data_IF_448525443228
#
_entry.id   IF_448525443228
#
_cell.length_a   1.000
_cell.length_b   1.000
_cell.length_c   1.000
_cell.angle_alpha   90.00
_cell.angle_beta   90.00
_cell.angle_gamma   90.00
#
_symmetry.space_group_name_H-M   'P 1'
#
loop_
_entity.id
_entity.type
_entity.pdbx_description
1 polymer ?
#
# COMPACT_ATOMS: atom_id res chain seq x y z
N UNK A 1 -25.51 5.61 -2.39
CA UNK A 1 -24.50 6.64 -1.56
C UNK A 1 -23.69 7.64 -2.55
N UNK A 2 -23.99 9.20 -1.97
CA UNK A 2 -23.35 10.09 -2.97
C UNK A 2 -22.03 9.74 -3.30
N UNK A 3 -21.35 10.21 -4.33
CA UNK A 3 -20.26 10.08 -4.50
C UNK A 3 -19.25 11.05 -4.14
N UNK A 4 -19.32 12.51 -3.61
CA UNK A 4 -18.69 12.75 -2.43
C UNK A 4 -18.96 12.32 -1.26
N UNK A 5 -19.71 11.89 -0.46
CA UNK A 5 -19.30 11.05 0.82
C UNK A 5 -18.22 10.28 0.52
N UNK A 6 -18.14 9.13 -0.61
CA UNK A 6 -17.47 7.87 -0.99
C UNK A 6 -16.00 8.25 -1.03
N UNK A 7 -15.86 9.98 -1.50
CA UNK A 7 -14.50 10.08 -1.90
C UNK A 7 -13.97 10.72 -0.37
N UNK A 8 -14.88 11.88 0.60
CA UNK A 8 -14.67 12.36 1.69
C UNK A 8 -14.29 11.22 2.75
N UNK A 9 -15.03 10.15 2.34
CA UNK A 9 -14.58 8.88 3.69
C UNK A 9 -13.11 8.00 3.17
N UNK A 10 -12.95 7.78 2.07
CA UNK A 10 -11.71 7.37 1.31
C UNK A 10 -10.59 8.62 2.09
N UNK A 11 -10.92 9.83 1.67
CA UNK A 11 -9.97 11.05 2.30
C UNK A 11 -9.24 10.76 4.27
N UNK A 12 -10.55 10.46 4.33
CA UNK A 12 -10.33 10.25 6.23
C UNK A 12 -9.70 9.01 6.08
N UNK A 13 -10.33 7.88 5.91
CA UNK A 13 -9.04 6.24 5.90
C UNK A 13 -8.07 6.44 5.41
N UNK A 14 -7.75 7.35 4.07
CA UNK A 14 -6.19 7.31 3.94
C UNK A 14 -5.08 8.20 4.82
N UNK A 15 -5.64 9.08 5.08
CA UNK A 15 -5.23 10.25 6.48
C UNK A 15 -4.92 9.11 7.87
N UNK A 16 -6.07 8.85 8.40
CA UNK A 16 -5.61 8.02 9.57
C UNK A 16 -4.75 6.62 9.29
N UNK A 17 -5.09 5.95 8.33
CA UNK A 17 -3.82 4.60 7.89
C UNK A 17 -2.28 5.52 7.72
N UNK A 18 -2.24 6.64 7.14
CA UNK A 18 -1.32 7.29 6.89
C UNK A 18 -0.56 7.70 8.02
N UNK A 19 -0.68 7.97 9.21
CA UNK A 19 -0.43 8.32 10.68
C UNK A 19 -0.62 7.00 11.58
N UNK A 20 -1.18 6.23 11.36
CA UNK A 20 -1.47 5.01 12.15
C UNK A 20 -0.29 4.26 11.67
N UNK A 21 0.15 3.68 10.17
CA UNK A 21 0.91 2.91 9.77
C UNK A 21 2.31 3.20 10.36
N UNK A 22 3.22 3.80 10.21
CA UNK A 22 4.52 4.04 11.15
C UNK A 22 4.27 3.76 12.61
N UNK A 23 3.33 4.05 12.99
CA UNK A 23 3.41 4.19 14.88
C UNK A 23 3.30 2.19 14.72
N UNK A 24 2.59 1.51 14.24
CA UNK A 24 2.06 0.00 14.07
C UNK A 24 3.38 -0.67 13.82
N UNK A 25 4.10 0.13 12.51
CA UNK A 25 5.15 -1.03 12.30
C UNK A 25 6.50 -0.73 13.22
N UNK A 26 6.50 0.39 13.91
CA UNK A 26 7.44 0.88 14.75
C UNK A 26 7.24 0.21 15.94
N UNK A 27 6.11 -0.31 16.26
CA UNK A 27 5.31 -1.06 17.91
C UNK A 27 5.55 -2.77 17.54
N UNK A 28 5.46 -2.98 16.03
CA UNK A 28 6.06 -4.40 15.89
C UNK A 28 7.54 -4.51 15.68
N UNK A 29 7.69 -3.59 15.64
CA UNK A 29 9.56 -3.83 15.41
C UNK A 29 9.98 -4.02 17.42
N UNK A 30 9.45 -3.08 18.17
CA UNK A 30 10.03 -2.78 19.24
C UNK A 30 9.76 -4.25 19.57
N UNK A 31 8.74 -4.51 19.70
CA UNK A 31 7.74 -5.80 20.63
C UNK A 31 8.04 -7.40 20.10
N UNK A 32 8.25 -7.00 18.12
CA UNK A 32 8.19 -8.04 18.34
C UNK A 32 6.73 -8.65 17.97
N UNK A 33 6.34 -8.56 18.45
CA UNK A 33 4.72 -9.22 18.19
C UNK A 33 3.93 -9.33 16.87
N UNK A 34 3.36 -10.38 16.34
CA UNK A 34 2.39 -10.38 15.38
C UNK A 34 1.65 -9.47 15.25
N UNK A 35 1.23 -9.00 16.27
CA UNK A 35 0.00 -7.90 16.09
C UNK A 35 0.71 -6.72 15.86
N UNK A 36 1.40 -5.91 16.39
CA UNK A 36 2.06 -4.67 15.63
C UNK A 36 2.32 -4.86 13.94
N UNK A 37 2.59 -6.48 13.68
CA UNK A 37 3.05 -6.28 11.98
C UNK A 37 1.64 -6.75 11.47
N UNK A 38 0.69 -7.10 12.11
CA UNK A 38 -0.79 -7.19 11.49
C UNK A 38 -1.18 -5.69 11.33
N UNK A 39 -1.46 -5.26 11.92
CA UNK A 39 -1.37 -4.00 12.50
C UNK A 39 -1.53 -3.07 11.15
N UNK A 40 0.14 -3.21 10.93
CA UNK A 40 0.57 -2.19 10.12
C UNK A 40 0.37 -3.01 8.85
N UNK A 41 0.09 -4.05 8.33
CA UNK A 41 -0.09 -4.71 7.06
C UNK A 41 -1.86 -4.27 6.86
N UNK A 42 -2.59 -4.07 7.52
CA UNK A 42 -3.87 -3.71 7.68
C UNK A 42 -3.82 -2.38 7.23
N UNK A 43 -2.92 -1.43 7.72
CA UNK A 43 -3.14 -0.02 7.59
C UNK A 43 -2.31 0.01 5.83
N UNK A 44 -1.48 -0.53 6.05
CA UNK A 44 -1.26 -0.16 4.19
C UNK A 44 -2.05 -0.45 3.46
N UNK A 45 -2.84 -1.89 3.54
CA UNK A 45 -4.00 -1.92 2.69
C UNK A 45 -5.45 -1.11 3.26
N UNK A 46 -5.67 -0.61 3.74
CA UNK A 46 -6.36 0.54 3.73
C UNK A 46 -5.55 1.71 3.22
N UNK A 47 -4.80 1.97 3.19
CA UNK A 47 -4.40 3.36 2.62
C UNK A 47 -3.87 2.99 1.32
N UNK A 48 -3.60 1.98 0.75
CA UNK A 48 -3.35 1.84 -0.71
C UNK A 48 -4.63 1.29 -1.23
N UNK A 49 -5.79 1.20 -0.63
CA UNK A 49 -7.32 1.38 -0.88
C UNK A 49 -7.73 2.82 -1.12
N UNK A 50 -7.67 3.32 -0.28
CA UNK A 50 -8.10 4.66 -0.07
C UNK A 50 -7.14 5.53 -1.08
N UNK A 51 -6.38 5.15 -1.13
CA UNK A 51 -5.46 6.18 -2.55
C UNK A 51 -6.25 6.02 -3.25
N UNK A 52 -6.39 5.14 -4.16
CA UNK A 52 -7.23 4.29 -5.01
C UNK A 52 -8.39 5.11 -5.12
N UNK A 53 -9.56 4.90 -4.45
CA UNK A 53 -10.43 5.23 -4.04
C UNK A 53 -10.41 7.12 -4.12
N UNK A 54 -9.59 7.51 -3.60
CA UNK A 54 -9.47 9.43 -3.17
C UNK A 54 -8.93 9.48 -4.73
N UNK A 55 -8.18 8.73 -5.44
CA UNK A 55 -7.62 9.04 -6.96
C UNK A 55 -8.73 8.74 -7.86
N UNK A 56 -9.63 8.08 -8.12
CA UNK A 56 -10.59 7.68 -8.89
C UNK A 56 -11.19 9.01 -9.62
N UNK A 57 -12.18 10.49 -8.92
CA UNK A 57 -12.36 11.34 -9.29
C UNK A 57 -11.43 12.07 -10.65
N UNK A 58 -10.30 12.02 -10.30
CA UNK A 58 -9.29 12.66 -11.18
C UNK A 58 -8.91 11.93 -12.36
N UNK A 59 -9.44 10.47 -12.75
CA UNK A 59 -8.98 9.78 -13.78
C UNK A 59 -10.41 8.54 -13.50
N UNK A 60 -10.91 8.59 -14.56
CA UNK A 60 -11.35 7.35 -14.17
C UNK A 60 -11.19 5.76 -14.87
N UNK A 61 -11.21 5.19 -14.00
CA UNK A 61 -10.50 3.33 -14.34
C UNK A 61 -11.38 2.43 -13.50
N UNK A 62 -11.43 1.36 -14.72
CA UNK A 62 -12.79 -0.02 -14.18
C UNK A 62 -12.05 -0.65 -13.18
N UNK A 63 -12.66 -0.69 -12.29
CA UNK A 63 -12.86 -1.79 -11.06
C UNK A 63 -11.96 -3.18 -10.90
N UNK A 64 -11.46 -3.52 -12.14
CA UNK A 64 -10.33 -4.31 -12.31
C UNK A 64 -8.68 -3.39 -12.15
N UNK A 65 -8.99 -2.25 -13.18
CA UNK A 65 -7.48 -1.36 -13.03
C UNK A 65 -7.66 -0.93 -11.43
N UNK A 66 -8.38 -0.05 -10.91
CA UNK A 66 -8.71 0.22 -9.58
C UNK A 66 -8.00 -0.98 -8.62
N UNK A 67 -8.42 -2.23 -8.28
CA UNK A 67 -7.53 -3.29 -7.48
C UNK A 67 -6.57 -3.33 -7.89
N UNK A 68 -6.47 -3.60 -9.38
CA UNK A 68 -4.41 -3.95 -9.85
C UNK A 68 -3.67 -2.60 -9.26
N UNK A 69 -4.07 -1.55 -9.41
CA UNK A 69 -3.27 -0.13 -8.40
C UNK A 69 -3.28 -0.45 -6.93
N UNK A 70 -4.37 -0.74 -6.23
CA UNK A 70 -4.49 -0.90 -4.96
C UNK A 70 -3.33 -2.18 -4.61
N UNK A 71 -3.17 -3.18 -5.03
CA UNK A 71 -2.36 -4.30 -5.16
C UNK A 71 -0.98 -3.88 -5.03
N UNK A 72 -0.99 -3.26 -5.97
CA UNK A 72 0.80 -3.05 -6.57
C UNK A 72 1.18 -1.96 -5.57
N UNK A 73 0.72 -1.26 -4.83
CA UNK A 73 0.55 -0.17 -3.80
C UNK A 73 0.91 -0.48 -2.70
N UNK A 74 0.09 -1.70 -1.90
CA UNK A 74 0.12 -2.78 -1.20
C UNK A 74 1.74 -3.12 -1.04
N UNK A 75 1.87 -4.11 -2.19
CA UNK A 75 3.15 -4.90 -2.47
C UNK A 75 4.08 -3.71 -2.73
N UNK A 76 4.37 -3.31 -3.34
CA UNK A 76 5.33 -1.97 -3.04
C UNK A 76 5.61 -1.29 -1.89
N UNK A 77 4.94 -0.96 -0.78
CA UNK A 77 4.73 -0.40 0.58
C UNK A 77 5.03 -1.70 1.59
N UNK A 78 5.04 -2.84 1.17
CA UNK A 78 5.04 -4.38 1.86
C UNK A 78 5.85 -4.37 1.75
N UNK A 79 6.80 -4.67 0.62
CA UNK A 79 8.59 -4.85 0.00
C UNK A 79 9.44 -4.23 0.82
N UNK A 80 8.91 -2.45 1.29
CA UNK A 80 9.71 -1.44 1.61
C UNK A 80 9.51 -2.01 3.55
N UNK A 81 8.33 -2.18 3.93
CA UNK A 81 8.64 -1.87 5.19
C UNK A 81 8.64 -3.74 5.48
N UNK A 82 8.77 -4.88 4.63
CA UNK A 82 10.07 -6.27 4.98
C UNK A 82 11.23 -5.96 5.19
N UNK A 83 12.11 -5.09 4.37
CA UNK A 83 13.00 -4.35 4.01
C UNK A 83 13.58 -4.09 5.29
N UNK A 84 12.76 -3.01 5.68
CA UNK A 84 13.04 -2.50 7.51
C UNK A 84 13.14 -3.17 8.50
N UNK A 85 12.29 -4.70 8.37
CA UNK A 85 12.15 -5.13 9.25
C UNK A 85 13.58 -5.99 9.08
N UNK A 86 13.82 -6.89 7.74
CA UNK A 86 14.93 -7.44 7.78
C UNK A 86 16.24 -6.96 8.20
N UNK A 87 16.70 -5.24 7.88
CA UNK A 87 17.76 -4.72 8.38
C UNK A 87 17.94 -4.43 9.84
N UNK A 88 16.37 -4.47 10.27
CA UNK A 88 16.35 -3.93 11.89
C UNK A 88 16.77 -5.05 13.19
N UNK A 89 16.32 -6.27 12.11
CA UNK A 89 15.89 -7.39 12.79
C UNK A 89 17.36 -8.70 12.46
N UNK A 90 17.66 -8.07 11.09
CA UNK A 90 18.79 -9.00 10.69
C UNK A 90 18.15 -10.35 9.96
N UNK A 91 16.91 -10.41 9.42
CA UNK A 91 16.00 -11.52 9.70
C UNK A 91 16.08 -11.81 8.26
N UNK A 92 16.56 -12.93 7.46
CA UNK A 92 16.76 -13.43 6.35
C UNK A 92 15.11 -13.24 6.04
N UNK A 93 14.64 -14.05 6.50
CA UNK A 93 13.06 -14.70 6.42
C UNK A 93 12.48 -13.37 5.66
N UNK A 94 12.77 -12.32 6.42
CA UNK A 94 11.93 -10.63 6.19
C UNK A 94 12.64 -10.29 4.79
N UNK A 95 13.90 -10.27 4.67
CA UNK A 95 14.51 -10.00 3.41
C UNK A 95 13.87 -10.81 2.05
N UNK A 96 13.93 -12.29 1.97
CA UNK A 96 13.21 -13.26 1.56
C UNK A 96 11.95 -12.48 0.84
N UNK A 97 11.08 -12.49 1.78
CA UNK A 97 9.29 -11.57 1.82
C UNK A 97 9.45 -10.51 1.07
N UNK A 98 10.49 -9.71 1.31
CA UNK A 98 10.86 -8.42 0.63
C UNK A 98 10.88 -8.60 -1.14
N UNK A 99 11.76 -9.62 -1.12
CA UNK A 99 12.36 -10.00 -2.46
C UNK A 99 10.95 -10.59 -3.24
N UNK A 100 9.87 -10.94 -2.49
CA UNK A 100 9.12 -11.89 -3.10
C UNK A 100 8.51 -11.13 -3.64
N UNK A 101 7.67 -9.66 -2.47
CA UNK A 101 6.87 -8.87 -2.40
C UNK A 101 7.70 -7.84 -3.84
N UNK A 102 8.84 -7.80 -4.02
CA UNK A 102 9.48 -6.58 -5.46
C UNK A 102 9.01 -7.01 -6.25
N UNK A 103 9.19 -8.60 -6.59
CA UNK A 103 8.93 -9.47 -7.72
C UNK A 103 7.51 -9.07 -7.72
N UNK A 104 6.42 -9.61 -6.85
CA UNK A 104 4.94 -9.34 -7.29
C UNK A 104 4.63 -8.30 -8.01
N UNK A 105 5.34 -6.99 -7.25
CA UNK A 105 5.07 -5.65 -7.11
C UNK A 105 5.61 -5.34 -8.80
N UNK A 106 6.39 -6.06 -9.59
CA UNK A 106 6.84 -5.77 -10.65
C UNK A 106 5.83 -6.53 -11.50
N UNK A 107 5.66 -7.59 -11.45
CA UNK A 107 4.52 -8.46 -11.82
C UNK A 107 3.35 -7.83 -12.32
N UNK A 108 2.48 -7.37 -11.23
CA UNK A 108 1.56 -6.46 -11.10
C UNK A 108 1.85 -5.35 -11.51
N UNK A 109 2.55 -4.97 -12.34
CA UNK A 109 2.86 -3.55 -13.07
C UNK A 109 3.10 -3.96 -14.52
N UNK A 110 3.81 -5.08 -15.20
CA UNK A 110 3.83 -5.63 -15.82
C UNK A 110 2.86 -5.58 -16.70
N UNK A 111 1.16 -6.13 -15.59
CA UNK A 111 0.10 -6.69 -15.82
C UNK A 111 -1.10 -5.41 -16.02
N UNK A 112 -0.50 -4.87 -15.54
CA UNK A 112 -1.24 -3.41 -15.61
C UNK A 112 -1.45 -2.27 -16.70
N UNK A 113 -2.78 -1.82 -16.97
CA UNK A 113 -2.63 -1.19 -18.03
C UNK A 113 -1.80 0.33 -18.36
N UNK A 114 -1.47 0.64 -19.63
CA UNK A 114 -0.70 1.99 -19.28
C UNK A 114 -1.50 3.08 -18.71
N UNK A 115 -2.42 3.18 -18.56
CA UNK A 115 -3.75 4.27 -17.29
C UNK A 115 -3.45 3.91 -16.33
N UNK A 116 -3.04 2.41 -15.47
CA UNK A 116 -2.55 2.55 -14.50
C UNK A 116 -1.55 2.95 -14.00
N UNK A 117 -0.78 3.18 -15.02
CA UNK A 117 0.45 2.78 -15.09
C UNK A 117 1.10 4.60 -14.83
N UNK A 118 0.37 5.43 -15.41
CA UNK A 118 0.18 6.39 -15.97
C UNK A 118 -0.03 7.51 -14.69
N UNK A 119 -1.09 6.83 -14.20
CA UNK A 119 -1.70 7.42 -12.71
C UNK A 119 -0.78 7.26 -11.48
N UNK A 120 0.06 6.31 -11.80
CA UNK A 120 1.45 5.50 -10.68
C UNK A 120 2.17 6.53 -10.85
N UNK A 121 3.12 6.89 -11.84
CA UNK A 121 3.75 7.63 -11.97
C UNK A 121 3.25 8.50 -12.18
N UNK A 122 2.24 9.60 -12.21
CA UNK A 122 1.79 11.37 -11.56
C UNK A 122 2.26 11.25 -10.23
N UNK A 123 1.46 10.09 -9.46
CA UNK A 123 1.56 10.00 -8.18
C UNK A 123 3.46 10.26 -7.50
N UNK A 124 4.01 9.49 -8.06
CA UNK A 124 5.36 9.79 -7.92
C UNK A 124 5.62 11.40 -7.85
N UNK A 125 5.60 11.58 -8.59
CA UNK A 125 5.93 13.70 -9.19
C UNK A 125 5.49 14.42 -8.79
N UNK A 126 3.79 14.29 -8.12
CA UNK A 126 3.20 15.22 -6.82
C UNK A 126 3.57 15.12 -5.55
#
# INVERSE_FOLDING_TARGET
MHPELKHALSVFFYALAYIFSPFALIYGLFTGGVSGYAICGISLSILSASYVLASQPRAQITNREALAEAIFWLLSSGSIAAGLISLLRQSWIAFSISLALCALSLLAWNLSTDKTKTRVKRALIS
#
